data_IF_995612596582
#
_entry.id   IF_995612596582
#
_cell.length_a   1.000
_cell.length_b   1.000
_cell.length_c   1.000
_cell.angle_alpha   90.00
_cell.angle_beta   90.00
_cell.angle_gamma   90.00
#
_symmetry.space_group_name_H-M   'P 1'
#
loop_
_entity.id
_entity.type
_entity.pdbx_description
1 polymer ?
#
# COMPACT_ATOMS: atom_id res chain seq x y z
N UNK A 1 11.81 11.18 -26.50
CA UNK A 1 11.17 10.28 -25.55
C UNK A 1 12.28 9.23 -24.41
N UNK A 2 13.22 8.89 -24.91
CA UNK A 2 14.21 8.48 -23.78
C UNK A 2 14.59 9.46 -22.64
N UNK A 3 15.05 10.62 -23.14
CA UNK A 3 15.99 11.91 -22.20
C UNK A 3 15.31 12.37 -21.38
N UNK A 4 13.41 12.75 -21.90
CA UNK A 4 12.63 12.60 -20.60
C UNK A 4 11.87 11.44 -19.98
N UNK A 5 12.66 10.25 -20.24
CA UNK A 5 12.43 8.80 -19.30
C UNK A 5 13.48 9.29 -18.36
N UNK A 6 14.92 9.62 -18.78
CA UNK A 6 15.76 9.53 -17.83
C UNK A 6 15.81 10.66 -16.87
N UNK A 7 15.08 12.00 -17.29
CA UNK A 7 14.83 12.91 -16.56
C UNK A 7 13.85 12.75 -15.39
N UNK A 8 12.82 12.54 -15.83
CA UNK A 8 11.76 11.77 -14.78
C UNK A 8 12.54 10.52 -13.50
N UNK A 9 12.89 9.76 -14.43
CA UNK A 9 13.72 8.48 -13.53
C UNK A 9 14.82 9.26 -12.23
N UNK A 10 15.13 10.01 -12.58
CA UNK A 10 16.05 11.01 -11.82
C UNK A 10 15.95 12.04 -10.70
N UNK A 11 14.41 12.54 -11.40
CA UNK A 11 13.79 13.62 -10.55
C UNK A 11 13.01 12.48 -9.18
N UNK A 12 12.86 11.73 -9.45
CA UNK A 12 12.14 10.64 -8.47
C UNK A 12 12.93 10.34 -7.73
N UNK A 13 13.94 9.66 -8.08
CA UNK A 13 15.10 9.17 -7.52
C UNK A 13 15.57 10.56 -6.25
N UNK A 14 15.62 11.69 -6.67
CA UNK A 14 16.26 12.52 -5.74
C UNK A 14 15.23 13.01 -4.77
N UNK A 15 13.79 13.72 -5.02
CA UNK A 15 12.80 13.47 -4.27
C UNK A 15 12.67 12.38 -3.54
N UNK A 16 12.54 11.46 -3.95
CA UNK A 16 12.45 10.11 -3.23
C UNK A 16 13.49 10.23 -1.69
N UNK A 17 14.72 10.27 -2.64
CA UNK A 17 16.39 10.05 -1.44
C UNK A 17 16.10 11.34 -0.48
N UNK A 18 15.72 12.50 -0.89
CA UNK A 18 15.55 13.67 -0.02
C UNK A 18 14.80 13.60 1.29
N UNK A 19 13.10 13.26 0.73
CA UNK A 19 12.19 13.04 1.64
C UNK A 19 12.52 11.87 2.43
N UNK A 20 13.25 10.57 2.18
CA UNK A 20 13.81 9.87 3.24
C UNK A 20 14.82 10.75 4.14
N UNK A 21 15.45 11.16 4.23
CA UNK A 21 16.62 12.16 5.02
C UNK A 21 16.18 12.73 5.56
N UNK A 22 15.27 13.86 5.35
CA UNK A 22 14.49 14.96 5.44
C UNK A 22 13.77 14.08 6.89
N UNK A 23 12.96 13.78 6.45
CA UNK A 23 11.84 12.73 7.32
C UNK A 23 12.52 12.15 8.31
N UNK A 24 14.09 11.18 8.02
CA UNK A 24 14.56 11.00 9.56
C UNK A 24 15.29 11.85 10.28
N UNK A 25 15.75 12.98 9.63
CA UNK A 25 16.16 14.04 10.46
C UNK A 25 15.22 14.56 11.38
N UNK A 26 14.03 14.92 10.83
CA UNK A 26 12.64 15.56 11.89
C UNK A 26 12.23 14.61 12.92
N UNK A 27 12.45 13.16 12.14
CA UNK A 27 11.83 12.17 13.20
C UNK A 27 12.06 12.00 14.52
N UNK A 28 14.16 12.01 14.41
CA UNK A 28 14.46 11.40 15.29
C UNK A 28 14.64 12.23 16.44
N UNK A 29 14.74 13.71 16.19
CA UNK A 29 14.64 14.47 17.51
C UNK A 29 13.10 14.05 18.56
N UNK A 30 12.37 13.97 17.62
CA UNK A 30 10.87 13.45 18.38
C UNK A 30 10.72 12.50 18.94
N UNK A 31 11.35 11.39 18.90
CA UNK A 31 11.61 10.59 19.50
C UNK A 31 12.30 10.74 20.63
N UNK A 32 13.77 11.14 20.59
CA UNK A 32 14.44 11.26 21.57
C UNK A 32 14.11 11.60 22.48
N UNK A 33 13.68 13.18 22.45
CA UNK A 33 12.54 13.87 23.31
C UNK A 33 11.20 13.43 24.09
N UNK A 34 10.73 12.27 23.05
CA UNK A 34 9.67 11.15 23.68
C UNK A 34 9.97 10.27 24.95
N UNK A 35 11.26 9.70 24.68
CA UNK A 35 12.20 8.84 25.89
C UNK A 35 12.37 9.45 27.17
N UNK A 36 12.80 10.59 26.89
CA UNK A 36 13.44 11.29 27.73
C UNK A 36 12.39 11.17 29.25
N UNK A 37 10.78 11.30 29.09
CA UNK A 37 9.68 10.99 30.03
C UNK A 37 9.57 10.23 30.57
N UNK A 38 10.31 8.86 30.82
CA UNK A 38 10.22 8.18 31.86
C UNK A 38 10.05 6.58 31.16
N UNK A 39 10.08 5.42 31.60
CA UNK A 39 9.92 3.71 31.03
C UNK A 39 9.12 3.30 31.26
N UNK A 40 8.20 3.75 31.59
CA UNK A 40 6.47 3.58 31.56
C UNK A 40 5.93 2.98 30.25
N UNK A 41 5.88 1.25 30.03
CA UNK A 41 5.18 0.73 28.96
C UNK A 41 6.20 0.26 27.78
N UNK A 42 7.38 0.19 28.29
CA UNK A 42 8.58 -0.18 27.29
C UNK A 42 8.28 -1.69 26.25
N UNK A 43 7.49 -3.14 27.35
CA UNK A 43 7.74 -3.38 26.97
C UNK A 43 6.61 -3.77 26.04
N UNK A 44 4.96 -3.30 26.28
CA UNK A 44 3.96 -2.95 24.76
C UNK A 44 4.75 -1.95 24.01
N UNK A 45 5.76 -1.29 23.97
CA UNK A 45 6.48 -0.24 23.22
C UNK A 45 7.15 -1.71 22.23
N UNK A 46 7.78 -2.65 22.90
CA UNK A 46 8.75 -3.84 21.86
C UNK A 46 7.51 -4.50 21.30
N UNK A 47 6.32 -5.25 21.94
CA UNK A 47 5.43 -6.48 21.05
C UNK A 47 4.48 -5.35 20.36
N UNK A 48 4.28 -3.97 20.49
CA UNK A 48 3.96 -3.32 19.28
C UNK A 48 4.79 -3.10 18.11
N UNK A 49 6.14 -2.86 18.87
CA UNK A 49 7.35 -2.90 17.19
C UNK A 49 7.23 -4.49 16.54
N UNK A 50 7.34 -5.25 17.14
CA UNK A 50 7.32 -6.63 16.56
C UNK A 50 6.23 -6.80 15.90
N UNK A 51 5.18 -6.73 16.20
CA UNK A 51 3.74 -6.86 15.77
C UNK A 51 3.65 -6.04 14.57
N UNK A 52 4.41 -4.82 14.20
CA UNK A 52 4.60 -3.87 13.34
C UNK A 52 5.39 -3.94 12.40
N UNK A 53 6.54 -4.99 12.49
CA UNK A 53 7.36 -5.36 11.77
C UNK A 53 7.03 -7.06 10.96
N UNK A 54 6.54 -7.74 11.45
CA UNK A 54 5.36 -8.44 10.81
C UNK A 54 4.45 -8.34 9.94
N UNK A 55 3.71 -7.36 9.92
CA UNK A 55 3.01 -6.39 8.99
C UNK A 55 3.17 -6.49 7.89
N UNK A 56 4.97 -5.40 8.22
CA UNK A 56 5.83 -5.29 7.13
C UNK A 56 6.42 -6.80 5.98
N UNK A 57 6.62 -7.67 7.28
CA UNK A 57 7.10 -8.93 6.40
C UNK A 57 5.63 -9.41 5.12
N UNK A 58 4.22 -9.40 6.14
CA UNK A 58 3.28 -9.83 5.27
C UNK A 58 2.61 -9.39 4.09
N UNK A 59 3.34 -7.70 4.11
CA UNK A 59 3.05 -6.68 3.04
C UNK A 59 4.08 -7.15 2.42
N UNK A 60 5.58 -7.70 2.41
CA UNK A 60 6.16 -7.39 1.18
C UNK A 60 5.76 -8.78 0.48
N UNK A 61 5.74 -9.78 1.35
CA UNK A 61 4.98 -11.21 0.75
C UNK A 61 3.80 -10.74 -0.21
N UNK A 62 3.02 -10.11 -0.31
CA UNK A 62 1.92 -9.72 -0.95
C UNK A 62 2.01 -8.92 -2.11
N UNK A 63 3.25 -7.77 -1.90
CA UNK A 63 4.04 -7.66 -2.62
C UNK A 63 4.88 -8.69 -4.04
N UNK A 64 5.56 -9.45 -3.14
CA UNK A 64 6.21 -10.10 -4.02
C UNK A 64 4.99 -11.11 -4.69
N UNK A 65 3.90 -11.60 -4.51
CA UNK A 65 3.16 -11.97 -5.01
C UNK A 65 2.71 -11.63 -6.35
N UNK A 66 2.26 -9.82 -5.56
CA UNK A 66 1.39 -9.78 -6.90
C UNK A 66 2.66 -8.97 -7.87
N UNK A 67 3.82 -8.70 -8.16
CA UNK A 67 4.83 -8.86 -9.05
C UNK A 67 4.89 -9.90 -9.82
N UNK A 68 4.75 -10.58 -9.33
CA UNK A 68 4.78 -12.35 -9.81
C UNK A 68 5.70 -13.25 -9.33
N UNK A 69 6.15 -13.37 -8.78
CA UNK A 69 7.82 -13.89 -8.10
C UNK A 69 9.25 -12.62 -8.02
N UNK A 70 10.62 -13.03 -8.10
CA UNK A 70 11.34 -12.29 -8.28
C UNK A 70 12.31 -12.78 -7.06
N UNK A 71 13.74 -12.24 -7.25
CA UNK A 71 14.86 -12.13 -5.88
C UNK A 71 14.38 -11.76 -4.65
N UNK A 72 14.25 -12.31 -3.97
CA UNK A 72 13.89 -11.90 -2.42
C UNK A 72 15.05 -10.35 -2.30
N UNK A 73 16.14 -10.40 -2.44
CA UNK A 73 17.19 -9.17 -1.76
C UNK A 73 16.49 -8.07 -2.90
N UNK A 74 16.02 -8.01 -4.40
CA UNK A 74 15.69 -6.64 -4.84
C UNK A 74 14.61 -6.07 -5.07
N UNK A 75 13.61 -7.34 -4.01
CA UNK A 75 12.11 -7.29 -3.76
C UNK A 75 12.43 -5.98 -2.03
N UNK A 76 13.52 -6.78 -1.39
CA UNK A 76 13.29 -6.08 0.07
C UNK A 76 13.44 -4.69 0.02
N UNK A 77 14.79 -4.02 -1.20
CA UNK A 77 15.18 -2.87 -1.46
C UNK A 77 14.23 -1.74 -1.91
N UNK A 78 13.67 -2.43 -2.70
CA UNK A 78 12.35 -2.23 -3.71
C UNK A 78 11.31 -1.59 -2.59
N UNK A 79 10.63 -2.94 -1.69
CA UNK A 79 9.74 -2.23 -1.01
C UNK A 79 10.51 -1.22 -0.07
N UNK A 80 11.01 -1.66 1.21
CA UNK A 80 11.78 -0.67 1.98
C UNK A 80 12.13 0.93 1.32
N UNK A 81 12.62 0.95 0.76
CA UNK A 81 12.88 2.23 -0.27
C UNK A 81 11.40 2.66 -0.40
N UNK A 82 10.68 2.14 -1.15
CA UNK A 82 9.11 2.53 -1.50
C UNK A 82 8.03 2.91 -0.32
N UNK A 83 8.45 2.35 0.43
CA UNK A 83 7.66 2.52 1.89
C UNK A 83 8.19 3.44 2.84
N UNK A 84 9.67 3.50 2.75
CA UNK A 84 9.73 4.82 3.54
C UNK A 84 9.71 6.25 2.90
N UNK A 85 9.97 5.91 1.40
CA UNK A 85 9.67 7.37 0.93
C UNK A 85 7.88 7.64 0.61
N UNK A 86 6.84 6.76 0.60
CA UNK A 86 5.65 6.77 1.24
C UNK A 86 5.44 7.17 2.56
N UNK A 87 5.79 6.73 3.48
CA UNK A 87 5.54 7.73 4.57
C UNK A 87 6.26 8.66 5.04
N UNK A 88 7.49 8.96 4.20
CA UNK A 88 8.00 10.69 4.06
C UNK A 88 7.20 11.75 3.14
N UNK A 89 7.12 11.44 2.33
CA UNK A 89 5.89 12.50 1.47
C UNK A 89 4.57 12.81 2.09
N UNK A 90 3.89 13.61 1.98
CA UNK A 90 2.84 14.65 2.08
C UNK A 90 1.94 14.03 0.93
N UNK A 91 0.55 14.25 0.90
CA UNK A 91 -0.70 14.60 -0.21
C UNK A 91 -0.57 13.03 -0.76
N UNK A 92 0.00 11.61 -0.42
CA UNK A 92 -0.18 10.92 -1.04
C UNK A 92 0.88 10.68 -2.79
N UNK A 93 1.67 11.32 -2.31
CA UNK A 93 2.59 11.39 -3.97
C UNK A 93 3.24 10.65 -3.69
N UNK A 94 3.80 9.64 -2.63
CA UNK A 94 4.76 9.05 -2.69
C UNK A 94 3.85 7.35 -3.32
N UNK A 95 3.33 7.63 -3.30
CA UNK A 95 2.38 6.28 -3.90
C UNK A 95 2.62 6.18 -5.40
N UNK A 96 2.66 7.74 -5.96
CA UNK A 96 3.19 7.86 -7.25
C UNK A 96 4.24 7.09 -7.10
N UNK A 97 5.28 7.70 -7.19
CA UNK A 97 6.53 7.26 -6.70
C UNK A 97 6.70 5.47 -6.70
N UNK A 98 6.06 5.45 -5.95
CA UNK A 98 5.64 3.79 -5.71
C UNK A 98 5.27 3.47 -6.83
N UNK A 99 4.12 3.06 -7.40
CA UNK A 99 3.93 3.34 -8.63
C UNK A 99 4.93 3.37 -9.85
N UNK A 100 5.67 4.09 -9.84
CA UNK A 100 6.81 4.12 -11.10
C UNK A 100 8.16 3.62 -10.89
N UNK A 101 8.70 3.16 -9.51
CA UNK A 101 9.61 2.48 -8.53
C UNK A 101 9.11 0.81 -9.08
N UNK A 102 7.65 0.28 -9.12
CA UNK A 102 7.27 -0.72 -8.94
C UNK A 102 7.17 -1.22 -10.33
N UNK A 103 6.66 0.04 -11.43
CA UNK A 103 6.61 -0.24 -12.89
C UNK A 103 8.06 0.06 -13.39
N UNK A 104 9.17 0.73 -13.14
CA UNK A 104 10.15 0.46 -13.86
C UNK A 104 11.17 -0.40 -13.19
N UNK A 105 10.97 -1.01 -12.30
CA UNK A 105 11.46 -2.69 -12.00
C UNK A 105 10.87 -3.75 -12.54
N UNK A 106 9.32 -3.51 -13.40
CA UNK A 106 9.26 -4.44 -13.51
C UNK A 106 8.88 -4.54 -15.16
N UNK A 107 7.45 -4.70 -15.87
CA UNK A 107 6.67 -4.65 -16.82
C UNK A 107 6.37 -3.05 -17.41
N UNK A 108 6.80 -2.43 -16.37
CA UNK A 108 6.22 -0.78 -17.05
C UNK A 108 5.60 -0.04 -16.10
N UNK A 109 5.39 1.35 -16.37
CA UNK A 109 4.54 1.86 -15.09
C UNK A 109 3.00 1.47 -15.21
N UNK A 110 2.15 1.25 -15.63
CA UNK A 110 1.19 0.99 -16.51
C UNK A 110 1.24 -0.25 -15.16
N UNK A 111 2.19 -1.09 -15.30
CA UNK A 111 1.85 -2.49 -14.46
C UNK A 111 1.58 -2.03 -12.74
N UNK A 112 2.79 -1.35 -12.85
CA UNK A 112 2.90 -0.59 -11.42
C UNK A 112 1.72 0.04 -10.47
N UNK A 113 0.79 0.66 -11.76
CA UNK A 113 -0.40 1.13 -11.13
C UNK A 113 -1.63 -0.16 -11.14
N UNK A 114 -1.24 -0.97 -11.66
CA UNK A 114 -1.91 -1.95 -11.64
C UNK A 114 -2.39 -2.80 -10.38
N UNK A 115 -0.50 -3.12 -9.87
CA UNK A 115 -0.47 -3.69 -8.53
C UNK A 115 -0.91 -2.80 -7.46
N UNK A 116 -0.67 -1.36 -7.26
CA UNK A 116 -0.70 -0.87 -6.34
C UNK A 116 -2.18 -0.51 -6.46
N UNK A 117 -3.22 -0.50 -7.06
CA UNK A 117 -4.45 -0.56 -7.29
C UNK A 117 -5.30 -1.79 -6.57
N UNK A 118 -5.13 -2.89 -7.09
CA UNK A 118 -5.54 -4.30 -6.77
C UNK A 118 -4.94 -4.13 -4.77
N UNK A 119 -3.62 -3.58 -4.52
CA UNK A 119 -3.72 -3.66 -3.22
C UNK A 119 -4.22 -2.67 -2.57
N UNK A 120 -4.96 -1.53 -3.24
CA UNK A 120 -5.91 -0.64 -2.37
C UNK A 120 -7.48 -0.78 -2.39
N UNK A 121 -7.57 -1.70 -3.51
CA UNK A 121 -8.90 -2.23 -3.52
C UNK A 121 -9.70 -3.41 -2.51
N UNK A 122 -8.50 -4.11 -2.17
CA UNK A 122 -8.30 -5.50 -1.06
C UNK A 122 -8.22 -4.89 0.28
N UNK A 123 -7.13 -3.76 0.26
CA UNK A 123 -7.43 -3.08 1.78
C UNK A 123 -8.12 -1.95 1.73
N UNK A 124 -8.94 -1.36 0.77
CA UNK A 124 -10.17 -0.97 1.01
C UNK A 124 -12.01 -1.40 0.88
N UNK A 125 -11.70 -3.07 0.55
CA UNK A 125 -12.87 -4.12 0.99
C UNK A 125 -12.64 -4.38 2.36
N UNK A 126 -11.77 -4.39 2.88
CA UNK A 126 -11.48 -5.00 4.25
C UNK A 126 -11.71 -4.08 5.35
N UNK A 127 -11.13 -2.72 5.24
CA UNK A 127 -11.82 -1.65 5.94
C UNK A 127 -13.36 -1.52 6.02
N UNK A 128 -13.90 -1.38 4.73
CA UNK A 128 -14.96 -1.31 4.96
C UNK A 128 -15.44 -2.45 5.86
N UNK A 129 -15.50 -3.50 5.81
CA UNK A 129 -16.13 -4.22 6.41
C UNK A 129 -15.84 -3.94 7.80
N UNK A 130 -14.65 -3.54 8.17
CA UNK A 130 -14.14 -3.27 9.57
C UNK A 130 -15.06 -2.33 9.82
N UNK A 131 -15.05 -1.19 9.33
CA UNK A 131 -15.86 0.07 9.40
C UNK A 131 -17.46 -0.07 9.59
N UNK A 132 -17.72 -1.25 8.91
CA UNK A 132 -19.11 -1.48 9.12
C UNK A 132 -18.96 -2.15 10.53
N UNK A 133 -18.59 -2.90 10.89
CA UNK A 133 -18.68 -3.11 11.87
C UNK A 133 -18.52 -2.68 13.39
N UNK A 134 -17.65 -1.64 13.36
CA UNK A 134 -17.43 -0.76 13.95
C UNK A 134 -18.47 0.49 14.34
N UNK A 135 -19.39 0.91 12.96
CA UNK A 135 -20.71 1.49 12.89
C UNK A 135 -21.61 0.87 13.50
N UNK A 136 -21.80 -0.59 13.41
CA UNK A 136 -23.10 -1.14 14.43
C UNK A 136 -22.70 -0.99 15.68
N UNK A 137 -21.10 -1.32 16.41
CA UNK A 137 -20.99 -1.24 17.66
C UNK A 137 -20.99 0.08 18.67
N UNK A 138 -20.75 1.21 18.02
CA UNK A 138 -20.86 2.33 18.28
C UNK A 138 -21.35 3.19 17.60
N UNK A 139 -22.24 3.86 19.07
CA UNK A 139 -23.55 5.02 17.91
C UNK A 139 -22.41 5.99 18.15
N UNK A 140 -21.48 6.71 18.72
CA UNK A 140 -21.20 8.23 18.43
C UNK A 140 -19.85 7.86 17.68
N UNK A 141 -19.34 6.72 16.70
CA UNK A 141 -18.62 7.02 15.66
C UNK A 141 -19.25 7.25 14.20
N UNK A 142 -20.61 6.63 14.37
CA UNK A 142 -21.41 6.49 13.24
C UNK A 142 -21.37 7.58 12.36
N UNK A 143 -21.62 8.87 12.59
CA UNK A 143 -21.65 9.97 12.07
C UNK A 143 -20.35 9.99 11.03
N UNK A 144 -19.21 9.90 11.78
CA UNK A 144 -17.91 10.31 11.13
C UNK A 144 -17.72 8.43 10.04
N UNK A 145 -18.19 7.51 10.65
CA UNK A 145 -17.78 6.31 9.61
C UNK A 145 -19.09 6.04 8.63
N UNK A 146 -19.93 6.15 8.78
CA UNK A 146 -21.05 5.98 7.55
C UNK A 146 -20.36 6.87 6.46
N UNK A 147 -19.88 8.14 6.27
CA UNK A 147 -19.84 8.70 4.88
C UNK A 147 -18.13 7.94 4.56
N UNK A 148 -17.49 7.40 5.57
CA UNK A 148 -16.21 6.44 5.08
C UNK A 148 -16.57 5.20 4.11
N UNK A 149 -17.59 4.59 5.25
CA UNK A 149 -17.89 3.51 4.52
C UNK A 149 -18.83 3.43 3.44
N UNK A 150 -19.67 4.44 2.95
CA UNK A 150 -20.03 5.03 1.39
C UNK A 150 -19.01 4.68 0.30
N UNK A 151 -17.93 5.81 1.05
CA UNK A 151 -16.26 6.28 -0.16
C UNK A 151 -15.87 5.01 -0.39
N UNK A 152 -15.47 4.19 0.56
CA UNK A 152 -14.64 2.77 0.23
C UNK A 152 -15.98 1.81 0.04
N UNK A 153 -17.11 1.64 -0.35
CA UNK A 153 -17.87 0.60 -0.93
C UNK A 153 -17.93 0.99 -2.23
N UNK A 154 -18.01 2.35 -2.35
CA UNK A 154 -17.88 2.57 -3.69
C UNK A 154 -16.63 2.46 -4.75
N UNK A 155 -15.72 2.91 -4.72
CA UNK A 155 -14.50 2.73 -4.93
C UNK A 155 -14.29 0.80 -5.06
N UNK A 156 -14.43 0.42 -3.97
CA UNK A 156 -14.61 -1.55 -3.98
C UNK A 156 -15.54 -1.55 -5.54
N UNK A 157 -16.99 -1.01 -5.14
CA UNK A 157 -18.13 -1.32 -6.57
C UNK A 157 -17.48 -1.09 -7.75
N UNK A 158 -16.86 0.37 -7.79
CA UNK A 158 -16.27 0.63 -9.07
C UNK A 158 -14.81 -0.37 -9.76
N UNK A 159 -14.15 -0.82 -8.32
CA UNK A 159 -13.16 -1.34 -8.77
C UNK A 159 -13.90 -3.24 -9.15
N UNK A 160 -14.78 -3.84 -8.49
CA UNK A 160 -15.44 -4.71 -9.29
C UNK A 160 -15.91 -4.65 -11.10
N UNK A 161 -16.55 -3.45 -10.73
CA UNK A 161 -17.07 -3.08 -12.06
C UNK A 161 -16.06 -2.98 -14.01
N UNK A 162 -14.95 -2.67 -13.03
CA UNK A 162 -14.13 -2.16 -14.14
C UNK A 162 -12.88 -3.63 -13.98
N UNK A 163 -13.05 -4.19 -13.23
CA UNK A 163 -12.27 -5.84 -13.06
C UNK A 163 -13.52 -6.93 -14.13
N UNK A 164 -14.41 -6.63 -13.64
CA UNK A 164 -15.68 -7.67 -14.50
C UNK A 164 -16.24 -6.77 -15.34
N UNK A 165 -17.08 -5.92 -15.58
CA UNK A 165 -17.69 -5.41 -16.70
C UNK A 165 -17.54 -4.60 -17.75
N UNK A 166 -16.55 -3.85 -17.73
CA UNK A 166 -15.23 -3.42 -18.39
C UNK A 166 -15.06 -3.72 -19.21
N UNK A 167 -13.99 -5.18 -19.55
CA UNK A 167 -13.16 -5.70 -20.21
C UNK A 167 -14.48 -6.79 -21.18
N UNK A 168 -15.56 -7.03 -20.54
CA UNK A 168 -15.81 -7.84 -21.40
C UNK A 168 -16.98 -6.39 -22.53
N UNK A 169 -17.21 -5.71 -22.08
CA UNK A 169 -18.23 -4.69 -22.56
C UNK A 169 -16.87 -3.61 -23.95
N UNK A 170 -15.62 -3.52 -23.72
CA UNK A 170 -14.95 -3.13 -24.56
C UNK A 170 -14.89 -3.46 -26.25
N UNK A 171 -14.86 -4.90 -26.11
CA UNK A 171 -14.78 -4.97 -27.47
C UNK A 171 -15.99 -4.55 -28.31
N UNK A 172 -17.52 -4.98 -27.83
CA UNK A 172 -18.65 -4.16 -28.17
C UNK A 172 -18.45 -2.97 -28.70
N UNK A 173 -18.13 -2.03 -27.74
CA UNK A 173 -17.70 -0.41 -27.60
C UNK A 173 -16.50 0.03 -28.80
N UNK A 174 -16.08 -0.63 -28.84
CA UNK A 174 -14.99 -0.56 -29.98
C UNK A 174 -15.38 -1.00 -31.43
N UNK A 175 -16.06 -2.01 -31.66
CA UNK A 175 -16.87 -2.28 -32.84
C UNK A 175 -18.12 -0.92 -33.33
N UNK A 176 -18.31 -0.69 -32.59
CA UNK A 176 -19.49 0.47 -32.47
C UNK A 176 -18.79 1.78 -33.00
N UNK A 177 -17.89 1.85 -32.14
CA UNK A 177 -16.87 3.55 -32.81
C UNK A 177 -16.43 3.28 -33.90
N UNK A 178 -15.88 1.58 -34.66
CA UNK A 178 -15.08 1.48 -36.06
C UNK A 178 -16.61 1.94 -37.06
N UNK A 179 -17.45 1.47 -36.67
CA UNK A 179 -18.73 1.39 -37.49
C UNK A 179 -19.14 3.12 -37.52
N UNK A 180 -19.19 4.29 -36.50
CA UNK A 180 -19.88 5.33 -36.90
C UNK A 180 -18.89 6.48 -36.55
N UNK A 181 -17.67 6.19 -36.39
CA UNK A 181 -16.35 7.39 -36.58
C UNK A 181 -15.19 7.34 -36.96
N UNK A 182 -15.05 8.22 -38.53
CA UNK A 182 -14.38 8.42 -39.12
C UNK A 182 -13.06 9.00 -38.68
N UNK A 183 -11.62 9.14 -38.93
CA UNK A 183 -10.99 10.00 -38.51
C UNK A 183 -9.88 9.78 -36.97
N UNK A 184 -8.77 10.63 -36.51
CA UNK A 184 -8.29 10.90 -35.85
C UNK A 184 -8.79 10.75 -34.22
N UNK A 185 -9.77 11.37 -33.98
CA UNK A 185 -10.38 11.22 -32.59
C UNK A 185 -11.07 9.66 -32.22
N UNK A 186 -11.50 8.97 -33.82
CA UNK A 186 -11.69 7.53 -33.61
C UNK A 186 -10.26 6.79 -33.40
N UNK A 187 -9.25 6.82 -33.71
CA UNK A 187 -8.42 6.37 -33.50
C UNK A 187 -7.83 6.61 -32.29
N UNK A 188 -8.12 7.43 -31.68
CA UNK A 188 -7.58 8.22 -30.27
C UNK A 188 -8.32 7.48 -29.65
N UNK A 189 -9.60 7.37 -29.23
CA UNK A 189 -10.42 6.68 -28.73
C UNK A 189 -10.35 5.33 -28.53
N UNK A 190 -10.15 4.27 -29.93
CA UNK A 190 -9.45 2.83 -29.94
C UNK A 190 -8.69 2.55 -29.19
N UNK A 191 -7.58 3.28 -29.25
CA UNK A 191 -6.10 3.01 -27.88
C UNK A 191 -6.27 3.57 -26.80
N UNK A 192 -7.33 4.35 -26.67
CA UNK A 192 -7.62 4.44 -24.93
C UNK A 192 -8.68 2.81 -24.32
N UNK A 193 -9.60 2.84 -25.60
CA UNK A 193 -10.04 1.00 -25.20
C UNK A 193 -8.96 0.13 -25.17
N UNK A 194 -8.18 0.24 -25.75
CA UNK A 194 -7.29 -1.12 -25.93
C UNK A 194 -6.46 -0.86 -24.66
N UNK A 195 -6.21 0.44 -24.14
CA UNK A 195 -5.32 0.72 -22.69
C UNK A 195 -6.59 -0.08 -22.17
N UNK A 196 -7.83 0.08 -21.63
CA UNK A 196 -8.52 0.30 -20.71
C UNK A 196 -8.51 -1.38 -20.52
N UNK A 197 -8.69 -2.20 -21.58
CA UNK A 197 -8.99 -3.71 -21.70
C UNK A 197 -7.41 -4.18 -20.95
N UNK A 198 -5.99 -4.45 -21.94
CA UNK A 198 -5.13 -4.35 -21.22
C UNK A 198 -4.58 -4.01 -19.58
N UNK A 199 -5.48 -2.96 -19.21
CA UNK A 199 -5.10 -2.86 -17.62
C UNK A 199 -6.31 -3.75 -16.78
N UNK A 200 -7.27 -3.71 -17.23
CA UNK A 200 -8.07 -4.52 -16.55
C UNK A 200 -7.72 -6.41 -16.73
N UNK A 201 -6.75 -6.96 -18.02
CA UNK A 201 -6.56 -8.07 -18.25
C UNK A 201 -5.25 -8.13 -17.37
N UNK A 202 -4.82 -6.90 -17.45
CA UNK A 202 -3.32 -7.14 -16.61
C UNK A 202 -3.65 -7.39 -15.13
N UNK A 203 -4.38 -6.91 -14.58
CA UNK A 203 -5.64 -6.81 -13.01
C UNK A 203 -5.05 -7.97 -12.92
N UNK A 204 -6.75 -8.71 -14.01
CA UNK A 204 -7.41 -10.13 -13.94
C UNK A 204 -6.42 -11.02 -13.91
N UNK A 205 -5.05 -10.76 -14.41
CA UNK A 205 -4.07 -12.00 -14.61
C UNK A 205 -3.56 -12.36 -13.38
N UNK A 206 -2.90 -11.04 -12.71
CA UNK A 206 -2.95 -11.10 -11.08
C UNK A 206 -3.35 -11.79 -10.21
N UNK A 207 -4.57 -11.67 -10.23
CA UNK A 207 -5.97 -12.46 -9.36
C UNK A 207 -6.12 -13.81 -9.28
N UNK A 208 -5.80 -13.92 -10.97
CA UNK A 208 -6.72 -15.43 -11.44
C UNK A 208 -5.99 -16.25 -10.39
N UNK A 209 -7.17 -17.14 -9.85
CA UNK A 209 -6.30 -18.43 -8.74
C UNK A 209 -5.36 -17.75 -7.52
N UNK A 210 -5.83 -16.41 -6.67
CA UNK A 210 -4.61 -15.76 -5.92
C UNK A 210 -5.40 -15.18 -4.94
N UNK A 211 -6.84 -14.57 -5.75
CA UNK A 211 -7.88 -13.88 -4.51
C UNK A 211 -7.51 -14.12 -3.18
N UNK A 212 -8.22 -15.50 -2.88
CA UNK A 212 -8.29 -15.86 -1.38
C UNK A 212 -6.99 -15.59 -0.63
N UNK A 213 -5.85 -15.65 -1.26
CA UNK A 213 -4.39 -15.74 -0.83
C UNK A 213 -3.99 -14.38 -0.53
N UNK A 214 -4.53 -12.94 -1.23
CA UNK A 214 -4.49 -12.08 -1.81
C UNK A 214 -5.47 -11.32 -0.48
N UNK A 215 -6.53 -12.00 -0.21
CA UNK A 215 -7.77 -11.86 0.75
C UNK A 215 -7.17 -11.88 2.12
N UNK A 216 -6.55 -13.00 2.28
CA UNK A 216 -6.00 -13.62 3.75
C UNK A 216 -4.90 -13.25 4.34
N UNK A 217 -4.00 -12.59 2.93
CA UNK A 217 -2.86 -11.50 3.17
C UNK A 217 -3.06 -10.09 3.86
N UNK A 218 -4.26 -9.67 3.02
CA UNK A 218 -5.05 -8.36 3.61
C UNK A 218 -5.13 -8.27 4.80
N UNK A 219 -5.80 -9.40 5.19
CA UNK A 219 -6.56 -9.60 6.98
C UNK A 219 -5.68 -9.86 7.71
N UNK A 220 -4.15 -10.71 7.80
CA UNK A 220 -3.21 -10.47 8.06
C UNK A 220 -2.43 -9.12 8.40
N UNK A 221 -2.18 -8.64 7.64
CA UNK A 221 -1.80 -7.12 7.78
C UNK A 221 -2.30 -6.28 8.55
N UNK A 222 -3.94 -6.24 8.33
CA UNK A 222 -4.59 -5.41 9.09
C UNK A 222 -4.56 -6.09 11.17
N UNK A 223 -4.69 -7.06 11.02
CA UNK A 223 -4.69 -8.17 11.88
C UNK A 223 -2.97 -7.36 12.83
N UNK A 224 -1.99 -7.77 12.10
CA UNK A 224 -0.89 -7.39 12.82
C UNK A 224 -0.77 -5.96 13.32
N UNK A 225 -1.05 -4.56 12.44
CA UNK A 225 -1.16 -3.61 13.03
C UNK A 225 -2.54 -3.27 14.00
N UNK A 226 -3.38 -3.63 14.01
CA UNK A 226 -4.52 -3.46 14.92
C UNK A 226 -4.09 -3.81 15.84
N UNK A 227 -3.34 -5.54 16.48
CA UNK A 227 -3.00 -5.71 17.44
C UNK A 227 -1.69 -5.00 17.77
N UNK A 228 -1.15 -4.43 17.01
CA UNK A 228 0.38 -3.10 17.21
C UNK A 228 -0.53 -2.14 18.28
N UNK A 229 -1.42 -1.81 17.68
CA UNK A 229 -2.18 -0.25 17.97
C UNK A 229 -2.95 -0.82 19.82
N UNK A 230 -3.51 -2.05 19.66
CA UNK A 230 -3.98 -2.69 20.60
C UNK A 230 -2.97 -2.70 21.98
N UNK A 231 -1.95 -3.89 21.25
CA UNK A 231 -1.00 -3.84 22.61
C UNK A 231 -0.57 -2.44 23.74
N UNK A 232 -0.45 -1.41 23.09
CA UNK A 232 -0.07 0.04 23.54
C UNK A 232 -1.52 1.04 24.27
N UNK A 233 -2.62 0.62 23.64
CA UNK A 233 -3.81 1.25 23.65
C UNK A 233 -5.10 0.47 24.87
N UNK A 234 -4.92 -1.08 24.99
CA UNK A 234 -5.25 -2.01 26.00
C UNK A 234 -4.59 -2.86 26.37
N UNK A 235 -3.26 -2.77 27.08
CA UNK A 235 -2.99 -3.50 27.60
C UNK A 235 -3.07 -4.47 28.40
N UNK A 236 -4.39 -4.29 28.88
CA UNK A 236 -5.01 -5.71 29.72
C UNK A 236 -5.70 -6.52 28.70
N UNK A 237 -5.47 -6.40 27.05
CA UNK A 237 -6.61 -7.30 26.46
C UNK A 237 -5.73 -8.28 26.10
N UNK A 238 -6.84 -9.72 27.02
CA UNK A 238 -6.89 -11.01 26.88
C UNK A 238 -6.08 -11.22 25.18
N UNK A 239 -5.01 -11.65 24.54
CA UNK A 239 -4.69 -12.15 23.17
C UNK A 239 -5.82 -12.84 22.53
N UNK A 240 -6.71 -13.54 23.08
CA UNK A 240 -7.41 -14.80 22.96
C UNK A 240 -9.17 -14.23 22.80
N UNK A 241 -9.29 -12.67 22.87
CA UNK A 241 -10.73 -12.58 22.84
C UNK A 241 -10.81 -11.75 22.00
N UNK A 242 -10.74 -12.35 20.55
CA UNK A 242 -11.72 -11.86 19.75
C UNK A 242 -11.48 -10.31 18.81
N UNK A 243 -11.50 -10.24 17.50
CA UNK A 243 -11.79 -9.36 16.95
C UNK A 243 -12.52 -8.12 16.99
N UNK A 244 -13.94 -8.79 17.53
CA UNK A 244 -14.81 -7.89 17.52
C UNK A 244 -15.19 -6.92 19.25
N UNK A 245 -13.95 -7.33 20.19
CA UNK A 245 -13.67 -6.73 21.67
C UNK A 245 -13.09 -6.06 21.48
N UNK A 246 -11.80 -6.25 20.46
CA UNK A 246 -10.43 -5.20 20.23
C UNK A 246 -11.39 -4.02 19.39
N UNK A 247 -12.29 -4.10 18.27
CA UNK A 247 -13.22 -3.34 17.83
C UNK A 247 -14.09 -2.33 18.56
N UNK A 248 -14.85 -2.88 19.76
CA UNK A 248 -15.21 -2.45 20.49
C UNK A 248 -14.46 -1.56 21.70
N UNK A 249 -13.36 -2.04 21.64
CA UNK A 249 -12.42 -1.07 22.93
C UNK A 249 -12.04 0.17 22.27
N UNK A 250 -11.33 -0.25 21.16
CA UNK A 250 -10.96 0.56 19.66
C UNK A 250 -11.75 2.01 20.13
N UNK A 251 -13.29 1.90 20.26
CA UNK A 251 -13.61 3.09 20.04
C UNK A 251 -13.87 4.02 21.07
N UNK A 252 -14.43 3.65 22.12
CA UNK A 252 -13.97 4.53 23.17
C UNK A 252 -12.61 4.92 23.47
N UNK A 253 -11.52 4.39 23.11
CA UNK A 253 -10.14 4.88 22.96
C UNK A 253 -9.92 5.79 22.04
N UNK A 254 -10.82 6.01 21.38
CA UNK A 254 -11.10 6.70 20.63
C UNK A 254 -11.97 8.69 20.48
N UNK A 255 -12.51 8.58 21.85
CA UNK A 255 -13.39 9.29 22.76
C UNK A 255 -13.02 9.63 23.49
N UNK A 256 -12.09 8.70 24.83
CA UNK A 256 -12.21 8.91 25.65
C UNK A 256 -10.10 8.76 25.71
N UNK A 257 -9.49 9.85 24.86
CA UNK A 257 -7.92 10.32 24.77
C UNK A 257 -8.05 11.46 26.04
N UNK A 258 -8.56 10.69 27.29
CA UNK A 258 -8.70 12.22 28.53
C UNK A 258 -7.77 11.94 29.42
N UNK A 259 -6.95 10.21 29.13
CA UNK A 259 -5.22 10.53 30.15
C UNK A 259 -4.49 10.82 29.66
N UNK A 260 -3.73 12.06 29.54
CA UNK A 260 -2.30 12.70 29.18
C UNK A 260 -1.14 11.52 29.23
N UNK A 261 -0.96 10.41 29.89
CA UNK A 261 -0.17 9.30 29.49
C UNK A 261 -0.56 8.27 28.64
N UNK A 262 -1.80 8.00 28.14
CA UNK A 262 -1.94 7.17 26.92
C UNK A 262 -1.05 8.18 25.56
N UNK A 263 -1.90 9.30 25.48
CA UNK A 263 -1.39 10.11 24.24
C UNK A 263 0.21 10.19 24.23
N UNK A 264 0.59 10.16 25.44
CA UNK A 264 2.09 10.18 25.43
C UNK A 264 2.84 9.11 25.18
N UNK A 265 2.16 7.84 25.49
CA UNK A 265 2.64 6.10 24.83
C UNK A 265 2.39 5.71 23.34
N UNK A 266 0.69 6.66 22.82
CA UNK A 266 0.36 6.48 21.64
C UNK A 266 1.56 7.55 20.68
N UNK A 267 2.06 8.56 21.16
CA UNK A 267 2.71 9.12 20.50
C UNK A 267 4.01 9.07 20.43
N UNK A 268 4.28 8.45 20.81
CA UNK A 268 5.96 7.44 21.65
C UNK A 268 5.97 6.07 20.17
N UNK A 269 4.94 5.72 20.50
CA UNK A 269 5.00 4.17 19.72
C UNK A 269 4.45 3.90 17.81
N UNK A 270 3.64 5.54 17.72
CA UNK A 270 3.53 5.91 16.70
C UNK A 270 5.17 6.58 15.97
N UNK A 271 5.83 7.19 16.70
CA UNK A 271 6.98 7.93 16.03
C UNK A 271 7.71 6.67 16.05
N UNK A 272 8.20 5.96 17.33
CA UNK A 272 8.92 4.44 16.72
C UNK A 272 8.82 3.32 15.81
N UNK A 273 7.34 3.31 15.84
CA UNK A 273 7.31 2.76 14.33
C UNK A 273 7.63 3.53 13.03
N UNK A 274 7.65 4.94 12.96
CA UNK A 274 7.86 5.85 12.27
C UNK A 274 9.52 5.67 11.52
N UNK A 275 10.37 5.77 13.05
CA UNK A 275 11.84 5.91 12.89
C UNK A 275 12.49 4.32 12.38
N UNK A 276 11.34 3.40 12.45
CA UNK A 276 11.93 1.95 12.48
C UNK A 276 11.70 1.51 10.83
N UNK A 277 10.87 2.57 10.43
CA UNK A 277 10.44 1.83 8.78
C UNK A 277 11.64 3.05 7.88
N UNK A 278 11.67 4.67 8.80
CA UNK A 278 12.95 5.33 8.37
C UNK A 278 14.25 4.34 8.12
N UNK A 279 14.79 4.03 9.29
CA UNK A 279 16.06 2.91 9.12
C UNK A 279 16.04 2.10 8.18
N UNK A 280 14.98 1.43 8.24
CA UNK A 280 15.10 0.40 7.72
C UNK A 280 15.12 0.96 5.90
N UNK A 281 14.61 2.01 5.56
CA UNK A 281 14.51 2.67 4.18
C UNK A 281 15.87 3.15 3.71
N UNK A 282 16.63 3.86 5.08
CA UNK A 282 18.19 4.04 4.44
C UNK A 282 19.00 3.25 4.47
N UNK A 283 18.67 2.50 5.05
CA UNK A 283 19.63 0.57 4.72
C UNK A 283 19.68 0.46 3.67
N UNK A 284 18.30 0.34 2.92
CA UNK A 284 18.12 -0.08 1.68
C UNK A 284 18.22 1.03 0.73
N UNK A 285 18.29 2.22 0.94
CA UNK A 285 18.49 3.29 0.09
C UNK A 285 19.95 3.20 -0.90
N UNK A 286 21.16 2.95 0.05
CA UNK A 286 22.42 2.98 -0.90
C UNK A 286 22.52 1.73 -1.73
N UNK A 287 21.87 0.22 -1.57
CA UNK A 287 21.92 -0.83 -2.30
C UNK A 287 21.13 -0.86 -3.83
N UNK A 288 19.67 0.39 -3.25
CA UNK A 288 19.02 0.66 -4.03
C UNK A 288 19.25 1.40 -4.79
N UNK A 289 20.21 2.42 -5.03
CA UNK A 289 20.33 3.68 -5.63
C UNK A 289 21.63 2.64 -6.84
N UNK A 290 22.49 2.36 -6.29
CA UNK A 290 23.35 1.31 -6.79
C UNK A 290 22.69 0.09 -7.89
N UNK A 291 21.64 -0.23 -7.49
CA UNK A 291 21.12 -1.22 -8.05
C UNK A 291 20.75 -0.95 -9.72
N UNK A 292 19.89 0.78 -8.67
CA UNK A 292 19.17 1.56 -10.02
C UNK A 292 20.12 2.18 -11.46
N UNK A 293 21.18 2.74 -10.58
CA UNK A 293 22.32 3.20 -11.75
C UNK A 293 22.87 1.83 -12.43
N UNK A 294 22.75 0.75 -12.20
CA UNK A 294 23.08 -0.30 -13.20
C UNK A 294 21.92 -0.73 -13.83
N UNK A 295 20.78 -0.08 -14.15
CA UNK A 295 19.69 -0.77 -14.76
C UNK A 295 19.52 -2.15 -14.60
N UNK A 296 19.46 -2.62 -13.31
CA UNK A 296 19.41 -3.85 -13.36
C UNK A 296 18.04 -4.02 -12.21
N UNK A 297 17.04 -3.90 -13.44
CA UNK A 297 15.42 -4.20 -12.83
C UNK A 297 15.28 -5.59 -12.12
N UNK A 298 13.91 -5.55 -11.73
CA UNK A 298 13.57 -7.06 -11.30
C UNK A 298 13.42 -7.95 -12.53
N UNK A 299 14.10 -8.75 -12.19
CA UNK A 299 13.96 -10.00 -13.15
C UNK A 299 13.02 -10.73 -12.77
N UNK A 300 12.09 -10.68 -12.93
CA UNK A 300 10.58 -11.61 -12.30
C UNK A 300 10.46 -12.00 -13.60
N UNK A 301 10.89 -13.28 -13.81
CA UNK A 301 9.94 -14.52 -15.21
C UNK A 301 9.81 -13.62 -16.58
N UNK A 302 10.86 -12.65 -17.24
CA UNK A 302 10.35 -12.57 -18.56
C UNK A 302 10.04 -14.04 -19.15
N UNK A 303 8.34 -13.85 -19.47
CA UNK A 303 8.07 -14.67 -19.84
C UNK A 303 8.99 -15.24 -21.25
N UNK A 304 9.63 -16.73 -20.85
CA UNK A 304 10.23 -17.46 -21.90
C UNK A 304 9.25 -17.56 -23.40
N UNK A 305 7.95 -17.52 -23.02
CA UNK A 305 7.10 -17.53 -24.10
C UNK A 305 7.00 -16.32 -25.10
N UNK A 306 8.52 -15.64 -25.14
CA UNK A 306 8.29 -14.72 -26.81
C UNK A 306 8.63 -15.57 -28.06
N UNK A 307 8.58 -16.95 -27.89
CA UNK A 307 9.06 -17.57 -28.54
C UNK A 307 7.91 -18.03 -29.61
N UNK A 308 7.04 -18.12 -29.28
CA UNK A 308 5.86 -19.43 -30.03
C UNK A 308 4.83 -18.53 -30.49
N UNK A 309 4.89 -17.10 -31.13
CA UNK A 309 3.86 -16.25 -31.99
C UNK A 309 4.91 -15.86 -33.11
N UNK A 310 5.35 -16.33 -33.99
CA UNK A 310 5.24 -15.82 -35.82
C UNK A 310 4.05 -16.16 -36.81
#
# INVERSE_FOLDING_TARGET
MRQCSRLLRFATLVLGVGSVVWAFYVTVPQVMRAFEHGPAGMQMLVVSLVLYLASHVVRMARLWLLIGGGRLRELLRLYWYTTAVSLAMPFKTGELIRILEIGWSTKGPRFGLVVVWVERAFDAALLSLAAIGLAYSSQDARPLLLPLIGVLLLFVALSLIFLWVVPENLPRINLHIMRLYSGRRAVRLMRSIAYMKTFAEDARRILRGRMATFAILTLLIWTFELFAIASVMAPDFPAITGFTELLTKLVPGLSQVESSAGMKLWTMTALSQTLLVLVFGLVALFPYIRQRLNGRGFTGNRDDNAGCLR
#
